data_IF_334299222719
#
_entry.id   IF_334299222719
#
_cell.length_a   1.000
_cell.length_b   1.000
_cell.length_c   1.000
_cell.angle_alpha   90.00
_cell.angle_beta   90.00
_cell.angle_gamma   90.00
#
_symmetry.space_group_name_H-M   'P 1'
#
loop_
_entity.id
_entity.type
_entity.pdbx_description
1 polymer ?
#
# COMPACT_ATOMS: atom_id res chain seq x y z
N UNK A 1 -19.37 9.02 -6.15
CA UNK A 1 -18.52 9.26 -7.30
C UNK A 1 -16.74 9.40 -6.89
N UNK A 2 -16.01 8.80 -8.39
CA UNK A 2 -14.49 8.77 -7.48
C UNK A 2 -14.03 9.85 -7.89
N UNK A 3 -12.85 10.12 -6.91
CA UNK A 3 -12.52 11.11 -7.67
C UNK A 3 -10.67 10.56 -7.65
N UNK A 4 -10.06 10.91 -8.40
CA UNK A 4 -8.51 10.73 -8.50
C UNK A 4 -7.81 11.50 -8.33
N UNK A 5 -6.51 11.84 -8.53
CA UNK A 5 -5.25 12.29 -8.42
C UNK A 5 -4.09 12.38 -8.54
N UNK A 6 -3.05 12.66 -9.04
CA UNK A 6 -1.45 11.91 -9.39
C UNK A 6 -0.38 12.61 -8.19
N UNK A 7 0.48 11.95 -8.03
CA UNK A 7 1.11 12.36 -7.14
C UNK A 7 3.16 12.14 -7.96
N UNK A 8 3.85 12.83 -7.62
CA UNK A 8 4.90 13.02 -8.33
C UNK A 8 6.19 12.21 -7.67
N UNK A 9 5.89 10.68 -6.86
CA UNK A 9 6.84 10.71 -5.91
C UNK A 9 8.41 10.06 -6.14
N UNK A 10 9.47 10.47 -5.89
CA UNK A 10 10.76 9.62 -5.82
C UNK A 10 10.92 8.53 -7.04
N UNK A 11 10.12 7.77 -6.68
CA UNK A 11 9.80 6.34 -6.90
C UNK A 11 8.93 6.22 -8.30
N UNK A 12 8.48 7.06 -8.68
CA UNK A 12 7.65 6.93 -9.88
C UNK A 12 6.31 7.67 -9.92
N UNK A 13 5.47 8.15 -10.85
CA UNK A 13 4.09 8.50 -10.55
C UNK A 13 3.14 7.78 -9.69
N UNK A 14 2.36 8.48 -8.77
CA UNK A 14 1.23 7.38 -7.77
C UNK A 14 -0.02 8.26 -8.38
N UNK A 15 -1.09 7.12 -8.16
CA UNK A 15 -2.16 7.73 -8.39
C UNK A 15 -3.31 7.67 -7.42
N UNK A 16 -3.35 8.38 -6.62
CA UNK A 16 -4.68 8.38 -5.73
C UNK A 16 -6.05 8.34 -6.02
N UNK A 17 -7.03 7.43 -5.34
CA UNK A 17 -8.07 7.65 -5.58
C UNK A 17 -9.00 7.57 -4.25
N UNK A 18 -10.33 8.13 -4.75
CA UNK A 18 -11.00 8.44 -3.30
C UNK A 18 -12.52 8.05 -3.75
N UNK A 19 -13.39 7.67 -2.41
CA UNK A 19 -14.97 7.31 -2.88
C UNK A 19 -15.26 7.58 -1.74
N UNK A 20 -16.28 9.13 -2.16
CA UNK A 20 -16.90 9.57 -1.21
C UNK A 20 -15.77 10.72 -0.14
N UNK A 21 -15.63 10.20 0.77
CA UNK A 21 -14.87 10.58 2.01
C UNK A 21 -13.80 9.62 2.37
N UNK A 22 -13.57 8.27 1.45
CA UNK A 22 -12.54 6.92 2.20
C UNK A 22 -11.52 7.30 0.76
N UNK A 23 -10.35 6.84 1.27
CA UNK A 23 -9.37 6.62 0.01
C UNK A 23 -10.02 5.22 -0.35
N UNK A 24 -9.89 4.67 -1.15
CA UNK A 24 -10.14 3.40 -2.19
C UNK A 24 -8.81 2.74 -2.79
N UNK A 25 -8.01 3.70 -3.18
CA UNK A 25 -6.60 3.60 -4.22
C UNK A 25 -5.42 4.12 -4.19
N UNK A 26 -4.66 3.68 -3.77
CA UNK A 26 -3.07 4.00 -4.24
C UNK A 26 -1.89 3.08 -5.04
N UNK A 27 -2.07 3.78 -6.08
CA UNK A 27 -0.75 3.19 -6.97
C UNK A 27 0.32 3.15 -7.75
N UNK A 28 1.35 3.13 -7.55
CA UNK A 28 2.35 3.45 -8.82
C UNK A 28 1.49 3.25 -10.34
N UNK A 29 1.74 3.77 -10.93
CA UNK A 29 1.22 4.24 -12.20
C UNK A 29 2.32 2.94 -12.92
N UNK A 30 1.69 2.12 -13.50
CA UNK A 30 1.91 0.49 -14.56
C UNK A 30 2.33 -0.57 -13.41
N UNK A 31 2.11 -0.57 -12.17
CA UNK A 31 2.21 -1.36 -11.11
C UNK A 31 1.06 -2.75 -11.88
N UNK A 32 1.38 -3.63 -11.69
CA UNK A 32 0.48 -5.08 -11.12
C UNK A 32 -0.89 -4.75 -10.48
N UNK A 33 -2.07 -4.83 -11.27
CA UNK A 33 -3.17 -4.94 -10.52
C UNK A 33 -3.57 -3.19 -10.43
N UNK A 34 -3.23 -2.55 -11.14
CA UNK A 34 -3.68 -1.11 -11.15
C UNK A 34 -4.80 -0.90 -11.41
N UNK A 35 -5.44 0.44 -10.59
CA UNK A 35 -6.94 0.64 -10.77
C UNK A 35 -7.70 -0.30 -10.20
N UNK A 36 -7.81 -1.31 -9.83
CA UNK A 36 -8.47 -2.51 -9.72
C UNK A 36 -9.87 -1.99 -8.64
N UNK A 37 -9.71 -1.25 -8.20
CA UNK A 37 -10.70 -0.80 -7.42
C UNK A 37 -11.98 0.65 -7.90
N UNK A 38 -11.48 0.89 -9.17
CA UNK A 38 -11.88 1.62 -9.86
C UNK A 38 -13.28 1.48 -10.34
N UNK A 39 -14.20 0.85 -9.86
CA UNK A 39 -15.21 0.07 -10.34
C UNK A 39 -16.28 1.00 -11.04
N UNK A 40 -16.52 2.52 -10.79
CA UNK A 40 -16.75 3.62 -11.91
C UNK A 40 -16.15 4.64 -12.68
N UNK A 41 -16.74 5.59 -13.52
CA UNK A 41 -15.82 6.57 -14.22
C UNK A 41 -15.63 7.19 -12.68
N UNK A 42 -14.52 8.11 -12.99
CA UNK A 42 -14.12 8.91 -11.92
C UNK A 42 -13.57 9.79 -12.40
N UNK A 43 -13.31 11.28 -11.71
CA UNK A 43 -13.14 12.46 -12.08
C UNK A 43 -11.99 13.21 -11.59
N UNK A 44 -11.27 13.61 -12.20
CA UNK A 44 -9.77 13.91 -11.74
C UNK A 44 -9.98 15.31 -10.72
N UNK A 45 -10.05 15.27 -9.58
CA UNK A 45 -10.20 16.42 -8.56
C UNK A 45 -9.67 16.08 -7.30
N UNK A 46 -8.83 17.03 -6.93
CA UNK A 46 -8.40 16.77 -5.24
C UNK A 46 -9.33 17.31 -3.99
N UNK A 47 -9.89 16.38 -3.47
CA UNK A 47 -10.97 16.64 -2.57
C UNK A 47 -10.46 16.66 -1.06
N UNK A 48 -10.81 16.69 -0.38
CA UNK A 48 -10.19 16.68 1.34
C UNK A 48 -9.30 15.45 1.73
N UNK A 49 -9.86 14.55 1.51
CA UNK A 49 -8.51 12.76 1.31
C UNK A 49 -7.92 12.66 0.62
N UNK A 50 -8.23 13.29 -0.97
CA UNK A 50 -6.76 13.10 -1.83
C UNK A 50 -5.59 14.01 -0.81
N UNK A 51 -5.85 15.23 -0.94
CA UNK A 51 -5.46 16.09 0.19
C UNK A 51 -4.93 15.58 1.36
N UNK A 52 -5.19 14.92 2.13
CA UNK A 52 -4.78 14.58 3.46
C UNK A 52 -3.75 12.87 2.84
N UNK A 53 -4.01 12.32 1.58
CA UNK A 53 -3.25 11.27 1.13
C UNK A 53 -1.91 11.94 0.56
N UNK A 54 -2.13 12.82 0.19
CA UNK A 54 -0.77 13.64 -0.68
C UNK A 54 0.08 14.17 0.60
N UNK A 55 -0.12 14.57 1.68
CA UNK A 55 0.31 15.34 3.19
C UNK A 55 0.85 14.22 3.68
N UNK A 56 0.28 12.94 3.61
CA UNK A 56 0.87 11.76 3.86
C UNK A 56 2.08 11.49 2.76
N UNK A 57 1.81 11.34 1.98
CA UNK A 57 3.11 11.22 0.52
C UNK A 57 4.10 12.42 1.20
N UNK A 58 3.50 13.42 1.43
CA UNK A 58 4.66 14.24 1.24
C UNK A 58 6.12 14.30 2.46
N UNK A 59 5.04 13.38 3.82
CA UNK A 59 5.90 13.26 5.02
C UNK A 59 6.41 12.15 4.99
N UNK A 60 6.30 10.91 4.14
CA UNK A 60 6.60 9.59 4.16
C UNK A 60 7.87 9.69 3.31
N UNK A 61 7.79 10.55 1.90
CA UNK A 61 8.79 10.32 1.13
C UNK A 61 9.86 11.85 1.10
N UNK A 62 9.61 12.55 2.72
CA UNK A 62 10.51 13.58 3.63
C UNK A 62 11.50 13.00 4.59
N UNK A 63 11.57 11.70 4.54
CA UNK A 63 12.13 10.90 5.71
C UNK A 63 11.11 10.97 6.88
N UNK A 64 9.65 11.27 6.97
CA UNK A 64 9.02 11.54 8.21
C UNK A 64 8.11 9.93 8.39
N UNK A 65 8.12 9.66 9.71
CA UNK A 65 7.07 8.82 9.50
C UNK A 65 5.81 9.40 9.88
N UNK A 66 5.16 9.11 8.88
CA UNK A 66 3.52 10.06 9.12
C UNK A 66 2.95 9.40 10.21
N UNK A 67 2.14 10.34 10.94
CA UNK A 67 1.82 9.86 12.63
C UNK A 67 0.06 9.89 12.25
N UNK A 68 -0.38 9.85 11.08
CA UNK A 68 -2.13 9.68 10.97
C UNK A 68 -2.11 8.43 9.95
N UNK A 69 -3.43 8.37 9.47
CA UNK A 69 -4.14 7.42 7.95
C UNK A 69 -5.01 8.13 7.80
N UNK A 70 -5.35 8.52 6.54
CA UNK A 70 -6.02 8.81 6.26
C UNK A 70 -7.67 7.91 6.36
N UNK A 71 -8.64 8.53 5.66
CA UNK A 71 -9.62 7.36 5.88
C UNK A 71 -9.65 6.19 4.51
N UNK A 72 -9.60 5.07 5.15
CA UNK A 72 -9.85 4.01 4.38
C UNK A 72 -10.80 3.48 3.86
N UNK A 73 -10.80 2.60 3.09
CA UNK A 73 -11.94 1.71 2.61
C UNK A 73 -11.62 0.46 1.82
N UNK A 74 -11.62 -0.33 2.50
CA UNK A 74 -10.41 -1.34 1.76
C UNK A 74 -11.45 -2.59 1.16
N UNK A 75 -11.33 -2.19 -0.37
CA UNK A 75 -12.49 -2.81 -1.40
C UNK A 75 -12.10 -4.54 -2.05
N UNK A 76 -12.76 -5.29 -1.57
CA UNK A 76 -11.75 -6.58 -1.50
C UNK A 76 -12.79 -8.08 -0.72
N UNK A 77 -12.21 -9.17 -1.06
CA UNK A 77 -12.83 -10.16 -0.37
C UNK A 77 -12.70 -10.28 0.92
N UNK A 78 -13.71 -10.78 1.78
CA UNK A 78 -13.50 -11.43 3.55
C UNK A 78 -11.86 -11.55 3.85
N UNK A 79 -11.41 -12.59 2.65
CA UNK A 79 -9.84 -13.14 2.94
C UNK A 79 -8.97 -11.56 2.96
N UNK A 80 -9.19 -11.37 1.84
CA UNK A 80 -8.12 -9.80 1.21
C UNK A 80 -8.27 -8.62 2.27
N UNK A 81 -9.25 -8.38 3.02
CA UNK A 81 -9.45 -7.33 3.68
C UNK A 81 -8.74 -8.13 5.41
N UNK A 82 -8.87 -9.07 6.07
CA UNK A 82 -8.34 -9.86 6.63
C UNK A 82 -7.11 -9.83 6.91
N UNK A 83 -6.41 -9.91 5.55
CA UNK A 83 -4.83 -9.61 5.35
C UNK A 83 -4.26 -8.25 5.53
N UNK A 84 -5.18 -7.64 4.60
CA UNK A 84 -5.02 -6.06 4.50
C UNK A 84 -4.71 -5.36 5.89
N UNK A 85 -5.82 -5.65 6.84
CA UNK A 85 -5.76 -5.45 8.16
C UNK A 85 -4.45 -5.70 9.29
N UNK A 86 -4.36 -6.84 8.84
CA UNK A 86 -2.61 -7.89 9.50
C UNK A 86 -1.68 -6.60 8.80
N UNK A 87 -1.41 -6.42 7.27
CA UNK A 87 -0.01 -5.44 6.70
C UNK A 87 -0.66 -4.09 7.73
N UNK A 88 -1.76 -3.59 8.15
CA UNK A 88 -1.60 -2.58 8.68
C UNK A 88 -1.40 -2.40 10.28
N UNK A 89 -1.02 -3.52 11.10
CA UNK A 89 -0.50 -3.25 12.12
C UNK A 89 1.15 -4.02 11.89
N UNK A 90 1.86 -3.73 10.86
CA UNK A 90 2.94 -3.59 10.85
C UNK A 90 3.86 -2.60 10.83
N UNK A 91 4.89 -2.08 11.81
CA UNK A 91 5.20 -0.80 12.47
C UNK A 91 6.29 -0.33 11.18
N UNK A 92 6.33 1.17 10.93
CA UNK A 92 7.51 1.56 10.00
C UNK A 92 8.49 1.19 10.54
N UNK A 93 9.19 0.69 9.52
CA UNK A 93 10.93 0.04 9.96
C UNK A 93 10.61 -1.13 10.23
N UNK A 94 9.63 -2.12 10.19
CA UNK A 94 9.58 -3.60 10.50
C UNK A 94 9.06 -4.53 9.55
N UNK A 95 9.64 -5.57 9.07
CA UNK A 95 9.06 -6.37 8.40
C UNK A 95 8.25 -7.81 8.82
N UNK A 96 7.76 -8.27 8.27
CA UNK A 96 6.83 -10.05 8.16
C UNK A 96 6.94 -10.57 7.05
N UNK A 97 7.17 -11.86 7.20
CA UNK A 97 6.83 -13.20 6.42
C UNK A 97 5.98 -13.48 6.00
N UNK A 98 5.65 -13.71 4.50
CA UNK A 98 4.53 -14.53 4.42
C UNK A 98 3.88 -16.01 5.02
N UNK A 99 5.00 -16.54 5.69
CA UNK A 99 4.55 -17.30 6.33
C UNK A 99 4.19 -16.99 7.50
N UNK A 100 4.58 -16.16 8.27
CA UNK A 100 4.37 -15.61 9.24
C UNK A 100 2.53 -15.47 9.62
N UNK A 101 2.66 -14.49 7.79
CA UNK A 101 0.83 -13.99 8.04
C UNK A 101 0.26 -15.25 7.74
N UNK A 102 0.75 -16.19 7.51
CA UNK A 102 -0.16 -17.36 7.17
C UNK A 102 -0.31 -18.39 8.13
N UNK A 103 0.34 -18.09 9.29
CA UNK A 103 -0.05 -18.54 10.49
C UNK A 103 -0.63 -17.90 11.30
N UNK A 104 -1.07 -16.60 11.03
CA UNK A 104 -2.09 -15.64 11.71
C UNK A 104 -2.95 -16.16 10.72
N UNK A 105 -3.14 -15.85 10.03
CA UNK A 105 -4.52 -15.71 8.96
C UNK A 105 -5.08 -17.26 8.96
N UNK A 106 -4.50 -18.35 9.32
CA UNK A 106 -4.65 -20.05 9.10
C UNK A 106 -4.77 -20.48 7.98
N UNK A 107 -3.87 -19.81 7.08
CA UNK A 107 -3.92 -20.21 5.89
C UNK A 107 -2.42 -20.63 5.01
N UNK A 108 -2.27 -20.61 3.88
CA UNK A 108 -0.75 -20.64 3.00
C UNK A 108 0.05 -19.91 2.63
N UNK A 109 1.09 -19.60 2.64
CA UNK A 109 2.04 -18.48 2.22
C UNK A 109 1.79 -17.92 0.59
N UNK A 110 0.77 -19.04 0.29
CA UNK A 110 0.88 -18.79 -1.52
C UNK A 110 -0.54 -17.60 -1.28
N UNK A 111 -1.44 -17.91 -0.51
CA UNK A 111 -2.45 -17.45 -0.55
C UNK A 111 -2.60 -15.86 0.13
N UNK A 112 -1.68 -15.78 1.00
CA UNK A 112 -1.08 -14.32 1.66
C UNK A 112 -0.39 -13.38 0.48
N UNK A 113 0.68 -14.27 -0.32
CA UNK A 113 0.86 -13.78 -1.31
C UNK A 113 0.03 -13.20 -2.46
N UNK A 114 -1.06 -13.85 -2.93
CA UNK A 114 -2.00 -13.52 -3.44
C UNK A 114 -2.99 -12.33 -3.04
N UNK A 115 -3.27 -12.47 -1.74
CA UNK A 115 -4.19 -11.40 -0.74
C UNK A 115 -2.92 -9.74 -1.11
N UNK A 116 -1.67 -9.85 -0.74
CA UNK A 116 -0.89 -8.77 -0.28
C UNK A 116 -0.50 -8.38 -1.84
N UNK A 117 -0.49 -9.26 -3.17
CA UNK A 117 -0.31 -8.52 -4.54
C UNK A 117 -1.50 -8.13 -4.84
N UNK A 118 -2.51 -7.79 -4.56
CA UNK A 118 -4.27 -7.16 -4.74
C UNK A 118 -3.43 -5.71 -3.85
N UNK A 119 -3.45 -5.74 -2.73
CA UNK A 119 -3.46 -4.31 -2.08
C UNK A 119 -3.77 -2.98 -3.30
N UNK A 120 -4.83 -2.68 -2.68
CA UNK A 120 -5.39 -1.63 -3.63
C UNK A 120 -5.07 -0.39 -2.92
N UNK A 121 -3.95 -0.48 -1.62
CA UNK A 121 -3.61 1.33 -1.24
C UNK A 121 -2.37 0.96 -0.66
N UNK A 122 -1.57 0.89 -1.84
CA UNK A 122 0.17 0.57 -1.90
C UNK A 122 0.15 2.06 -0.70
N UNK A 123 1.46 1.80 0.21
CA UNK A 123 2.49 2.32 0.74
C UNK A 123 1.43 2.29 2.67
N UNK A 124 0.38 2.98 2.06
CA UNK A 124 -0.60 3.23 3.45
C UNK A 124 -0.91 1.80 4.25
N UNK A 125 -1.52 1.03 3.23
CA UNK A 125 -1.34 -0.14 3.66
C UNK A 125 -0.47 -0.92 2.82
N UNK A 126 0.81 -1.31 4.31
CA UNK A 126 2.13 -1.63 3.49
C UNK A 126 2.92 -2.78 3.14
N UNK A 127 2.58 -2.97 2.32
CA UNK A 127 2.73 -4.45 1.84
C UNK A 127 4.08 -4.81 1.45
N UNK A 128 4.43 -3.73 1.23
CA UNK A 128 6.05 -3.91 0.87
C UNK A 128 6.95 -4.28 2.14
N UNK A 129 6.11 -4.20 3.36
CA UNK A 129 6.65 -4.44 4.61
C UNK A 129 6.84 -6.33 4.63
N UNK A 130 6.23 -6.88 3.95
CA UNK A 130 5.98 -8.24 3.85
C UNK A 130 7.03 -8.91 3.17
N UNK A 131 8.36 -9.80 3.12
CA UNK A 131 9.05 -10.61 2.38
C UNK A 131 9.39 -12.17 2.91
N UNK A 132 9.96 -12.73 1.91
CA UNK A 132 10.08 -13.88 2.07
C UNK A 132 10.97 -14.63 3.02
N UNK A 133 10.44 -15.89 3.61
CA UNK A 133 11.32 -16.11 4.91
C UNK A 133 12.95 -16.23 4.53
N UNK A 134 13.41 -16.19 3.76
CA UNK A 134 14.79 -16.24 3.25
C UNK A 134 15.17 -14.81 3.38
N UNK A 135 14.59 -14.05 3.20
CA UNK A 135 14.79 -12.37 3.15
C UNK A 135 14.54 -11.82 1.90
N UNK A 136 14.19 -12.63 0.93
CA UNK A 136 14.32 -12.35 -0.88
C UNK A 136 12.93 -11.46 -0.93
N UNK A 137 13.27 -10.12 -1.80
CA UNK A 137 12.23 -9.29 -2.08
C UNK A 137 11.48 -9.50 -3.24
N UNK A 138 10.35 -10.48 -3.39
CA UNK A 138 9.51 -11.12 -3.91
C UNK A 138 8.19 -10.54 -3.83
N UNK A 139 7.09 -10.69 -4.81
CA UNK A 139 6.38 -10.36 -5.02
C UNK A 139 5.48 -8.78 -4.86
N UNK A 140 6.38 -8.03 -5.11
CA UNK A 140 5.86 -7.14 -4.66
C UNK A 140 4.90 -6.13 -6.26
N UNK A 141 3.48 -5.69 -6.24
CA UNK A 141 3.24 -5.53 -7.46
C UNK A 141 3.75 -3.89 -8.32
N UNK A 142 4.27 -3.28 -6.63
CA UNK A 142 5.28 -2.08 -7.88
C UNK A 142 6.76 -2.19 -7.82
N UNK A 143 6.88 -3.53 -8.02
CA UNK A 143 8.72 -3.79 -8.54
C UNK A 143 9.10 -4.12 -7.61
N UNK A 144 10.63 -4.65 -7.17
CA UNK A 144 11.19 -5.02 -6.56
C UNK A 144 12.09 -4.33 -6.27
N UNK A 145 12.41 -3.70 -7.23
CA UNK A 145 13.39 -2.29 -6.56
C UNK A 145 12.76 -0.78 -5.72
N UNK A 146 11.45 -1.06 -6.08
CA UNK A 146 10.49 0.14 -5.40
C UNK A 146 10.23 -0.43 -4.39
N UNK A 147 10.05 -2.03 -3.80
CA UNK A 147 10.19 -2.69 -2.73
C UNK A 147 11.44 -2.15 -1.50
N UNK A 148 12.44 -2.40 -2.51
CA UNK A 148 14.27 -2.57 -1.93
C UNK A 148 14.04 -0.90 -1.82
N UNK A 149 13.78 0.27 -2.65
CA UNK A 149 14.07 1.40 -2.03
C UNK A 149 13.40 1.89 -0.56
N UNK A 150 11.91 1.35 -0.58
CA UNK A 150 11.10 1.47 0.10
C UNK A 150 11.34 0.87 1.74
N UNK A 151 11.96 -0.08 1.76
CA UNK A 151 12.39 -0.84 3.03
C UNK A 151 13.76 0.15 3.41
N UNK A 152 14.55 -0.15 2.48
CA UNK A 152 15.72 0.93 2.69
C UNK A 152 15.60 2.23 3.31
N UNK A 153 14.69 2.88 2.80
CA UNK A 153 14.28 4.40 3.54
C UNK A 153 13.25 4.37 4.79
N UNK A 154 13.18 3.27 5.16
CA UNK A 154 12.01 3.37 6.10
C UNK A 154 13.27 2.78 7.25
N UNK A 155 14.47 1.99 7.02
CA UNK A 155 15.36 1.23 7.71
C UNK A 155 16.55 2.38 8.34
N UNK A 156 16.57 3.30 7.22
CA UNK A 156 17.91 4.32 7.00
C UNK A 156 16.94 5.62 8.45
N UNK A 157 15.62 5.38 8.38
CA UNK A 157 15.26 6.57 9.11
C UNK A 157 15.41 6.22 10.74
N UNK A 158 15.45 4.85 10.90
CA UNK A 158 15.23 3.95 11.87
C UNK A 158 16.43 3.56 13.06
N UNK A 159 17.31 3.40 11.79
CA UNK A 159 18.51 2.95 12.23
C UNK A 159 19.51 4.47 12.25
#
# INVERSE_FOLDING_TARGET
MIYTHSYNSPLGRIIVASHEDALIGLWFERQKFFGTTLCEASVEKKNAVLSEAHRWLDLYFSGCRPDFVPPLRLLGTPFQQQVWQQLLAIPYGATTTYAQLALTCHTSARAIGGAVGRNPISLIVPCHRVIASDGSLTGYAGGTDRKKALLDMEQCLIG
#
